data_IF_588736083803
#
_entry.id   IF_588736083803
#
_cell.length_a   1.000
_cell.length_b   1.000
_cell.length_c   1.000
_cell.angle_alpha   90.00
_cell.angle_beta   90.00
_cell.angle_gamma   90.00
#
_symmetry.space_group_name_H-M   'P 1'
#
loop_
_entity.id
_entity.type
_entity.pdbx_description
1 polymer ?
#
# COMPACT_ATOMS: atom_id res chain seq x y z
N UNK A 1 -20.39 47.80 9.80
CA UNK A 1 -19.59 47.80 8.57
C UNK A 1 -18.12 46.75 9.01
N UNK A 2 -18.21 45.90 9.69
CA UNK A 2 -17.10 45.25 9.69
C UNK A 2 -17.14 43.40 8.61
N UNK A 3 -16.52 43.73 7.33
CA UNK A 3 -17.28 42.44 6.78
C UNK A 3 -16.09 41.65 6.92
N UNK A 4 -16.71 40.30 7.59
CA UNK A 4 -16.03 39.10 8.22
C UNK A 4 -15.70 38.28 6.67
N UNK A 5 -14.50 38.80 6.00
CA UNK A 5 -14.09 37.94 5.29
C UNK A 5 -13.45 36.58 5.73
N UNK A 6 -14.15 36.13 6.05
CA UNK A 6 -13.15 34.75 6.31
C UNK A 6 -13.23 33.93 4.91
N UNK A 7 -12.59 34.24 3.87
CA UNK A 7 -12.11 33.25 2.92
C UNK A 7 -11.61 32.33 3.29
N UNK A 8 -11.83 31.37 3.94
CA UNK A 8 -11.10 30.25 3.83
C UNK A 8 -11.06 29.74 2.71
N UNK A 9 -9.97 29.83 1.78
CA UNK A 9 -9.76 28.85 0.65
C UNK A 9 -9.28 27.70 0.78
N UNK A 10 -10.40 26.93 0.59
CA UNK A 10 -10.30 25.21 0.57
C UNK A 10 -9.19 24.97 -0.66
N UNK A 11 -7.99 24.78 0.45
CA UNK A 11 -6.94 24.66 -1.21
C UNK A 11 -7.34 23.19 -1.60
N UNK A 12 -7.36 23.09 -2.51
CA UNK A 12 -6.95 21.14 -3.36
C UNK A 12 -6.42 20.40 -2.67
N UNK A 13 -6.73 19.31 -2.68
CA UNK A 13 -5.59 17.74 -2.21
C UNK A 13 -4.41 18.56 -2.91
N UNK A 14 -4.19 18.34 -3.97
CA UNK A 14 -2.89 18.96 -4.97
C UNK A 14 -2.30 19.80 -3.90
N UNK A 15 -2.66 20.82 -3.80
CA UNK A 15 -2.64 22.43 -3.27
C UNK A 15 -1.76 22.13 -1.73
N UNK A 16 -2.44 21.11 -1.02
CA UNK A 16 -2.17 20.53 0.59
C UNK A 16 -0.96 19.36 0.41
N UNK A 17 -1.06 18.23 -0.15
CA UNK A 17 -0.20 17.50 -0.57
C UNK A 17 1.14 18.58 -0.85
N UNK A 18 1.48 19.60 -2.03
CA UNK A 18 2.28 20.24 -2.60
C UNK A 18 3.21 21.41 -1.53
N UNK A 19 1.55 21.49 -0.64
CA UNK A 19 2.58 22.19 0.35
C UNK A 19 3.06 21.82 1.66
N UNK A 20 2.73 20.73 1.58
CA UNK A 20 3.68 19.54 2.55
C UNK A 20 5.18 19.13 1.71
N UNK A 21 5.07 18.53 0.88
CA UNK A 21 6.39 18.48 0.04
C UNK A 21 7.16 19.18 -0.08
N UNK A 22 6.70 20.44 -0.15
CA UNK A 22 8.01 21.79 0.07
C UNK A 22 8.70 21.67 1.80
N UNK A 23 7.80 21.28 2.78
CA UNK A 23 8.56 21.01 3.87
C UNK A 23 10.02 20.30 3.86
N UNK A 24 9.80 19.09 2.88
CA UNK A 24 10.57 17.86 3.02
C UNK A 24 11.62 18.02 3.58
N UNK A 25 12.54 19.00 2.49
CA UNK A 25 13.74 19.91 2.45
C UNK A 25 14.26 20.77 3.47
N UNK A 26 13.32 21.24 4.54
CA UNK A 26 13.00 22.49 5.12
C UNK A 26 13.02 22.40 6.59
N UNK A 27 11.96 21.58 6.67
CA UNK A 27 11.14 21.19 8.12
C UNK A 27 10.35 19.93 7.81
N UNK A 28 11.61 19.01 8.30
CA UNK A 28 10.65 17.51 8.15
C UNK A 28 9.73 17.05 9.16
N UNK A 29 10.06 17.58 10.42
CA UNK A 29 8.90 17.41 11.18
C UNK A 29 7.28 18.24 11.40
N UNK A 30 7.59 19.61 10.24
CA UNK A 30 6.08 20.30 10.29
C UNK A 30 5.66 19.83 8.87
N UNK A 31 6.79 18.85 7.92
CA UNK A 31 6.46 18.15 6.48
C UNK A 31 5.37 16.99 7.43
N UNK A 32 6.04 15.74 8.33
CA UNK A 32 5.57 15.06 8.45
C UNK A 32 3.62 15.24 9.35
N UNK A 33 4.13 16.71 10.00
CA UNK A 33 2.91 17.19 10.26
C UNK A 33 1.77 16.98 9.43
N UNK A 34 1.96 18.39 8.49
CA UNK A 34 1.11 18.76 7.65
C UNK A 34 0.37 17.85 6.51
N UNK A 35 1.33 16.88 6.62
CA UNK A 35 1.16 15.08 5.68
C UNK A 35 0.28 14.52 6.35
N UNK A 36 0.21 13.91 7.74
CA UNK A 36 -0.62 13.46 8.41
C UNK A 36 -2.38 14.13 8.51
N UNK A 37 -2.24 15.73 8.66
CA UNK A 37 -3.24 16.46 8.94
C UNK A 37 -3.94 16.62 7.40
N UNK A 38 -3.39 16.38 5.76
CA UNK A 38 -4.08 16.00 5.20
C UNK A 38 -4.85 14.47 5.01
N UNK A 39 -4.14 13.44 5.93
CA UNK A 39 -4.48 12.22 5.70
C UNK A 39 -6.19 12.47 7.09
N UNK A 40 -6.26 13.07 7.40
CA UNK A 40 -7.52 13.06 8.26
C UNK A 40 -8.87 13.59 7.25
N UNK A 41 -8.80 13.59 6.14
CA UNK A 41 -9.52 14.35 5.33
C UNK A 41 -10.89 12.83 5.00
N UNK A 42 -11.38 13.25 5.43
CA UNK A 42 -12.69 11.79 4.96
C UNK A 42 -13.11 11.47 3.52
N UNK A 43 -12.90 12.49 2.87
CA UNK A 43 -12.97 12.34 1.24
C UNK A 43 -11.09 12.37 0.49
N UNK A 44 -10.23 12.16 1.16
CA UNK A 44 -9.00 12.23 0.46
C UNK A 44 -9.27 10.81 -0.66
N UNK A 45 -8.81 11.16 -1.77
CA UNK A 45 -8.65 10.30 -2.84
C UNK A 45 -7.34 9.20 -2.68
N UNK A 46 -7.53 8.10 -3.11
CA UNK A 46 -6.48 6.74 -2.63
C UNK A 46 -4.88 7.64 -3.08
N UNK A 47 -5.34 8.08 -4.01
CA UNK A 47 -3.79 8.56 -4.45
C UNK A 47 -3.39 9.44 -4.02
N UNK A 48 -3.75 10.93 -3.17
CA UNK A 48 -3.31 11.43 -2.49
C UNK A 48 -3.10 10.49 -0.84
N UNK A 49 -3.85 9.31 -0.52
CA UNK A 49 -3.91 8.87 0.96
C UNK A 49 -2.22 8.51 0.43
N UNK A 50 -1.89 7.44 -0.72
CA UNK A 50 -0.53 6.83 -1.05
C UNK A 50 0.49 7.99 -1.10
N UNK A 51 0.14 9.27 -2.19
CA UNK A 51 1.70 10.08 -1.31
C UNK A 51 1.81 10.83 -0.23
N UNK A 52 1.09 10.91 0.33
CA UNK A 52 0.87 11.72 2.28
C UNK A 52 1.83 10.52 2.29
N UNK A 53 1.65 9.14 2.56
CA UNK A 53 1.89 8.11 3.08
C UNK A 53 3.51 8.11 2.59
N UNK A 54 4.26 7.79 1.64
CA UNK A 54 4.99 7.94 1.02
C UNK A 54 5.78 9.07 1.56
N UNK A 55 5.12 10.57 1.57
CA UNK A 55 6.02 11.60 1.44
C UNK A 55 6.74 11.34 3.40
N UNK A 56 5.35 10.90 3.84
CA UNK A 56 5.85 10.77 5.97
C UNK A 56 6.80 9.69 6.20
N UNK A 57 6.90 8.30 5.21
CA UNK A 57 7.96 7.40 5.08
C UNK A 57 9.06 7.83 4.86
N UNK A 58 9.35 8.92 4.03
CA UNK A 58 10.52 9.32 3.24
C UNK A 58 11.39 10.41 4.05
N UNK A 59 10.09 11.26 5.10
CA UNK A 59 10.35 12.31 6.19
C UNK A 59 11.34 11.67 7.75
N UNK A 60 10.52 10.44 7.88
CA UNK A 60 10.67 9.84 9.22
C UNK A 60 12.09 9.42 9.34
N UNK A 61 13.00 9.47 10.22
CA UNK A 61 14.35 9.17 10.40
C UNK A 61 14.36 7.33 10.71
N UNK A 62 13.28 6.83 11.71
CA UNK A 62 12.90 5.94 12.61
C UNK A 62 12.39 4.21 11.27
N UNK A 63 12.95 3.46 10.65
CA UNK A 63 11.95 2.52 9.42
C UNK A 63 10.90 1.88 10.44
N UNK A 64 11.12 1.69 11.93
CA UNK A 64 9.89 1.07 12.84
C UNK A 64 8.42 2.29 12.75
N UNK A 65 8.84 3.30 12.56
CA UNK A 65 8.03 4.27 12.71
C UNK A 65 7.61 4.83 11.40
N UNK A 66 7.84 4.83 10.22
CA UNK A 66 8.38 4.37 8.98
C UNK A 66 6.90 3.62 8.22
N UNK A 67 7.37 2.60 8.84
CA UNK A 67 6.31 1.22 8.27
C UNK A 67 4.91 1.14 8.04
N UNK A 68 4.56 1.52 9.56
CA UNK A 68 3.13 1.42 9.41
C UNK A 68 2.75 2.91 8.43
N UNK A 69 3.34 3.99 7.66
CA UNK A 69 2.73 4.82 6.86
C UNK A 69 2.61 3.83 5.10
N UNK A 70 4.15 2.86 5.42
CA UNK A 70 4.17 1.90 4.38
C UNK A 70 3.22 1.44 3.75
N UNK A 71 3.29 0.74 5.07
CA UNK A 71 1.59 -0.71 4.55
C UNK A 71 0.67 0.22 4.77
N UNK A 72 0.17 1.09 5.24
CA UNK A 72 -1.45 1.81 4.73
C UNK A 72 -1.43 2.61 3.38
N UNK A 73 0.08 2.64 2.59
CA UNK A 73 0.56 2.65 1.29
C UNK A 73 0.07 2.26 0.55
N UNK A 74 0.79 0.70 0.72
CA UNK A 74 0.25 -0.05 -0.23
C UNK A 74 -0.85 -0.63 -0.01
N UNK A 75 -1.78 -0.64 0.65
CA UNK A 75 -3.02 -1.12 1.43
C UNK A 75 -4.16 -0.49 0.62
N UNK A 76 -3.81 1.15 0.76
CA UNK A 76 -4.58 2.10 -0.13
C UNK A 76 -4.17 1.81 -1.55
N UNK A 77 -3.36 1.84 -2.48
CA UNK A 77 -2.77 1.35 -3.94
C UNK A 77 -3.10 -0.61 -4.17
N UNK A 78 -3.61 -1.09 -3.10
CA UNK A 78 -4.10 -2.54 -3.56
C UNK A 78 -5.35 -2.40 -4.15
N UNK A 79 -6.53 -1.53 -2.95
CA UNK A 79 -7.61 -1.14 -2.83
C UNK A 79 -7.97 -0.27 -4.47
N UNK A 80 -7.46 0.50 -4.44
CA UNK A 80 -7.24 1.84 -5.39
C UNK A 80 -7.17 0.93 -7.08
N UNK A 81 -6.57 0.33 -6.79
CA UNK A 81 -5.90 -1.03 -8.15
C UNK A 81 -6.95 -1.63 -8.31
N UNK A 82 -7.52 -2.38 -7.34
CA UNK A 82 -9.29 -3.60 -8.11
C UNK A 82 -10.04 -2.56 -8.05
N UNK A 83 -10.16 -1.42 -7.88
CA UNK A 83 -10.96 -0.63 -8.19
C UNK A 83 -11.03 0.17 -9.16
N UNK A 84 -10.16 0.68 -9.62
CA UNK A 84 -9.72 1.29 -11.31
C UNK A 84 -9.68 0.47 -12.12
N UNK A 85 -9.11 -1.12 -11.71
CA UNK A 85 -9.30 -2.29 -13.18
C UNK A 85 -10.71 -2.09 -13.10
N UNK A 86 -11.03 -2.80 -12.28
CA UNK A 86 -12.91 -3.18 -12.15
C UNK A 86 -13.54 -2.06 -12.85
N UNK A 87 -13.45 -0.75 -12.88
CA UNK A 87 -14.21 0.52 -13.51
C UNK A 87 -13.32 0.80 -15.02
N UNK A 88 -12.14 -0.11 -14.95
CA UNK A 88 -11.80 0.20 -16.51
C UNK A 88 -11.30 1.69 -16.87
N UNK A 89 -10.55 2.61 -15.52
CA UNK A 89 -10.07 3.86 -15.70
C UNK A 89 -9.02 3.85 -15.96
N UNK A 90 -8.21 3.84 -17.23
CA UNK A 90 -6.90 3.44 -17.73
C UNK A 90 -6.61 4.97 -17.46
N UNK A 91 -6.65 6.16 -16.95
CA UNK A 91 -6.39 7.27 -16.36
C UNK A 91 -5.93 6.94 -14.69
N UNK A 92 -6.73 6.74 -13.82
CA UNK A 92 -6.19 5.97 -12.78
C UNK A 92 -5.70 5.10 -12.43
N UNK A 93 -5.11 4.08 -13.61
CA UNK A 93 -4.49 2.85 -13.78
C UNK A 93 -3.09 3.48 -14.12
N UNK A 94 -2.89 4.11 -14.87
CA UNK A 94 -1.51 4.93 -15.08
C UNK A 94 -1.00 5.80 -14.17
N UNK A 95 -1.82 6.11 -13.20
CA UNK A 95 -1.48 7.20 -12.14
C UNK A 95 -1.06 6.16 -10.58
N UNK A 96 -1.79 4.95 -10.73
CA UNK A 96 -1.10 4.06 -9.67
C UNK A 96 -0.27 3.39 -10.32
N UNK A 97 0.38 2.86 -11.63
CA UNK A 97 1.19 2.39 -12.13
C UNK A 97 2.84 3.47 -11.49
N UNK A 98 3.14 4.36 -11.59
CA UNK A 98 3.28 5.48 -10.86
C UNK A 98 3.78 4.96 -9.67
N UNK A 99 2.85 5.22 -9.20
CA UNK A 99 3.05 4.94 -7.55
C UNK A 99 3.61 4.04 -7.19
N UNK A 100 3.43 2.73 -7.90
CA UNK A 100 3.68 1.57 -7.25
C UNK A 100 5.00 1.70 -7.23
N UNK A 101 5.99 2.19 -8.98
CA UNK A 101 7.33 2.23 -8.65
C UNK A 101 7.65 3.21 -7.35
N UNK A 102 7.25 3.98 -6.90
CA UNK A 102 7.68 4.75 -5.57
C UNK A 102 7.75 3.97 -4.60
N UNK A 103 6.55 3.28 -4.42
CA UNK A 103 6.38 1.76 -3.58
C UNK A 103 7.63 1.44 -3.23
N UNK A 104 7.58 0.63 -4.47
CA UNK A 104 8.87 -0.41 -5.04
C UNK A 104 10.28 -0.08 -4.08
N UNK A 105 10.44 1.34 -4.94
CA UNK A 105 11.90 2.54 -4.56
C UNK A 105 11.82 1.87 -2.99
N UNK A 106 10.79 2.82 -2.28
CA UNK A 106 10.64 2.82 -1.02
C UNK A 106 10.58 1.15 0.14
N UNK A 107 10.49 -0.09 -0.69
CA UNK A 107 10.98 -1.06 0.17
C UNK A 107 12.39 -1.30 -0.12
N UNK A 108 12.77 -0.84 -1.77
CA UNK A 108 14.14 -1.12 -2.28
C UNK A 108 14.99 -0.85 -1.01
N UNK A 109 15.40 0.59 -0.79
CA UNK A 109 15.64 1.47 0.10
C UNK A 109 15.79 1.08 1.81
N UNK A 110 14.81 0.62 2.12
CA UNK A 110 14.55 -0.22 3.78
C UNK A 110 15.23 -1.24 3.56
N UNK A 111 15.69 -2.32 2.16
CA UNK A 111 16.14 -3.54 2.21
C UNK A 111 17.48 -3.71 2.43
N UNK A 112 17.96 -2.47 1.46
CA UNK A 112 19.37 -2.08 1.54
C UNK A 112 19.83 -1.65 3.20
N UNK A 113 19.34 -0.87 3.78
CA UNK A 113 19.10 -0.36 5.28
C UNK A 113 19.41 -1.64 6.33
N UNK A 114 18.59 -2.58 6.14
CA UNK A 114 18.57 -4.02 6.76
C UNK A 114 19.46 -4.73 6.48
N UNK A 115 20.61 -4.23 5.28
CA UNK A 115 21.25 -5.42 5.14
C UNK A 115 22.65 -4.98 5.61
N UNK A 116 22.94 -5.74 6.97
CA UNK A 116 24.02 -5.79 7.30
C UNK A 116 24.70 -7.06 6.65
N UNK A 117 25.72 -6.68 5.67
CA UNK A 117 26.54 -7.28 4.85
C UNK A 117 27.25 -8.54 5.82
N UNK A 118 28.01 -9.35 5.24
CA UNK A 118 29.16 -10.19 5.53
C UNK A 118 29.82 -9.27 6.30
N UNK A 119 30.54 -9.82 7.64
CA UNK A 119 31.53 -8.98 8.10
C UNK A 119 32.07 -9.10 6.72
N UNK A 120 33.10 -7.71 6.53
CA UNK A 120 33.85 -8.05 5.60
C UNK A 120 35.13 -8.78 5.92
N UNK A 121 35.55 -10.42 5.37
CA UNK A 121 36.46 -11.08 5.34
C UNK A 121 37.90 -10.02 5.12
N UNK A 122 38.48 -9.34 6.50
CA UNK A 122 39.64 -9.47 5.87
C UNK A 122 40.64 -10.48 5.93
N UNK A 123 41.07 -10.44 4.61
CA UNK A 123 41.86 -11.80 4.30
C UNK A 123 42.83 -11.76 5.31
N UNK A 124 43.39 -11.60 6.27
CA UNK A 124 43.98 -12.92 6.88
C UNK A 124 43.81 -14.72 6.89
N UNK A 125 45.19 -14.25 5.74
CA UNK A 125 45.56 -16.15 4.92
C UNK A 125 45.43 -16.81 6.10
N UNK A 126 44.18 -17.82 6.07
CA UNK A 126 44.06 -18.68 7.18
C UNK A 126 44.15 -19.81 6.24
N UNK A 127 45.29 -20.40 6.02
CA UNK A 127 45.92 -21.43 5.32
C UNK A 127 45.04 -23.15 5.71
N UNK A 128 43.75 -22.96 5.29
CA UNK A 128 43.38 -24.47 5.76
C UNK A 128 42.91 -25.03 4.68
N UNK A 129 44.08 -25.56 4.64
CA UNK A 129 44.03 -26.75 3.50
C UNK A 129 43.05 -27.80 4.56
N UNK A 130 41.63 -28.21 3.65
CA UNK A 130 40.93 -29.53 3.50
C UNK A 130 39.89 -29.34 2.63
N UNK A 131 39.51 -30.00 1.24
CA UNK A 131 38.78 -31.08 1.38
C UNK A 131 37.40 -30.49 0.60
N UNK A 132 37.84 -30.26 -0.63
CA UNK A 132 37.10 -30.40 -1.90
C UNK A 132 35.95 -31.25 -1.55
N UNK A 133 34.49 -30.48 -1.66
CA UNK A 133 33.38 -31.71 -2.02
C UNK A 133 32.92 -31.10 -3.28
N UNK A 134 33.01 -32.53 -4.52
CA UNK A 134 32.60 -31.88 -5.34
C UNK A 134 30.44 -31.14 -5.42
N UNK A 135 30.34 -30.43 -6.02
CA UNK A 135 29.61 -29.81 -6.22
C UNK A 135 28.48 -30.79 -7.49
N UNK A 136 28.32 -31.96 -7.69
CA UNK A 136 27.58 -32.49 -8.56
C UNK A 136 26.89 -34.18 -8.37
N UNK A 137 26.09 -33.27 -6.87
CA UNK A 137 25.18 -34.80 -6.57
C UNK A 137 24.33 -34.27 -5.25
N UNK A 138 23.63 -32.86 -6.55
CA UNK A 138 22.25 -32.59 -5.67
C UNK A 138 20.85 -32.88 -7.02
N UNK A 139 20.86 -34.18 -7.77
CA UNK A 139 19.75 -34.46 -8.75
C UNK A 139 17.94 -34.28 -7.75
N UNK A 140 17.42 -34.14 -9.11
CA UNK A 140 16.12 -33.39 -8.73
C UNK A 140 15.30 -33.81 -8.08
N UNK A 141 14.60 -32.88 -6.53
CA UNK A 141 13.29 -33.21 -6.18
C UNK A 141 12.13 -32.45 -6.77
N UNK A 142 11.44 -32.94 -7.74
CA UNK A 142 9.94 -33.28 -8.39
C UNK A 142 9.36 -33.59 -6.97
N UNK A 143 8.58 -32.61 -6.67
CA UNK A 143 6.85 -33.24 -5.77
C UNK A 143 6.02 -32.53 -6.11
N UNK A 144 5.47 -32.91 -6.70
CA UNK A 144 3.91 -33.35 -6.91
C UNK A 144 2.78 -31.78 -6.76
N UNK A 145 2.76 -31.79 -7.39
CA UNK A 145 1.17 -31.38 -7.30
C UNK A 145 0.13 -31.76 -6.51
N UNK A 146 0.04 -31.80 -5.48
CA UNK A 146 -1.69 -32.39 -4.73
C UNK A 146 -3.06 -31.78 -5.25
N UNK A 147 -3.29 -32.24 -6.52
CA UNK A 147 -4.39 -32.24 -7.01
C UNK A 147 -5.24 -32.56 -6.05
N UNK A 148 -5.80 -31.61 -4.68
CA UNK A 148 -7.20 -32.32 -4.02
C UNK A 148 -8.38 -31.29 -4.67
N UNK A 149 -8.94 -31.66 -5.24
CA UNK A 149 -10.43 -31.87 -6.10
C UNK A 149 -11.35 -31.82 -4.49
N UNK A 150 -11.53 -30.65 -3.89
CA UNK A 150 -12.55 -30.82 -3.06
C UNK A 150 -13.95 -30.23 -3.89
N UNK A 151 -14.71 -31.28 -4.18
CA UNK A 151 -16.27 -31.12 -4.12
C UNK A 151 -16.91 -30.54 -3.82
N UNK A 152 -17.90 -29.61 -4.49
CA UNK A 152 -18.70 -28.46 -3.99
C UNK A 152 -19.71 -29.31 -3.50
N UNK A 153 -20.26 -29.54 -2.50
CA UNK A 153 -21.66 -30.00 -2.08
C UNK A 153 -22.42 -29.16 -2.48
N UNK A 154 -23.45 -29.87 -3.71
CA UNK A 154 -24.91 -29.07 -4.04
C UNK A 154 -25.83 -29.27 -2.74
N UNK A 155 -26.30 -27.72 -2.64
CA UNK A 155 -27.12 -27.59 -1.59
C UNK A 155 -28.58 -27.12 -2.65
N UNK A 156 -28.96 -28.13 -3.54
CA UNK A 156 -30.74 -27.51 -4.13
C UNK A 156 -30.76 -27.22 -2.86
N UNK A 157 -32.03 -26.29 -2.32
CA UNK A 157 -33.04 -25.91 -1.52
C UNK A 157 -33.85 -25.04 -2.36
N UNK A 158 -35.07 -25.31 -2.78
CA UNK A 158 -36.14 -25.16 -3.50
C UNK A 158 -36.51 -23.93 -2.59
N UNK A 159 -36.91 -22.87 -3.95
CA UNK A 159 -37.74 -21.63 -3.83
C UNK A 159 -38.78 -21.65 -2.99
N UNK A 160 -38.97 -21.33 -1.82
CA UNK A 160 -40.35 -20.83 -1.34
C UNK A 160 -41.21 -19.56 -1.79
N UNK A 161 -41.90 -19.31 -2.81
CA UNK A 161 -42.50 -17.83 -2.91
C UNK A 161 -43.21 -17.98 -1.35
N UNK A 162 -42.91 -17.02 -1.29
CA UNK A 162 -44.14 -16.53 0.25
C UNK A 162 -44.51 -15.26 -0.53
N UNK A 163 -45.66 -15.27 -1.51
CA UNK A 163 -46.51 -14.43 -2.08
C UNK A 163 -47.34 -14.20 -0.22
N UNK A 164 -47.50 -12.76 -0.07
CA UNK A 164 -48.17 -12.13 1.22
C UNK A 164 -48.77 -10.82 0.34
N UNK A 165 -49.41 -11.43 -0.57
CA UNK A 165 -50.84 -10.69 -0.32
C UNK A 165 -50.67 -9.06 0.06
N UNK A 166 -51.41 -8.42 -1.24
CA UNK A 166 -52.26 -7.17 -0.72
C UNK A 166 -53.15 -6.90 -0.06
N UNK A 167 -53.06 -6.81 1.23
CA UNK A 167 -54.52 -6.21 2.21
C UNK A 167 -54.46 -4.89 1.55
N UNK A 168 -55.97 -4.63 0.69
CA UNK A 168 -56.58 -3.54 1.02
C UNK A 168 -57.36 -2.94 1.73
N UNK A 169 -57.16 -1.83 2.58
CA UNK A 169 -58.01 -1.18 3.16
C UNK A 169 -57.24 0.43 3.12
N UNK A 170 -57.67 1.09 2.20
CA UNK A 170 -59.78 2.27 2.32
C UNK A 170 -59.16 2.07 3.77
N UNK A 171 -59.52 3.35 4.36
CA UNK A 171 -60.67 4.69 4.64
C UNK A 171 -60.06 6.14 4.58
N UNK A 172 -60.85 6.74 4.44
CA UNK A 172 -60.69 8.21 4.93
C UNK A 172 -59.88 9.24 4.13
#
# INVERSE_FOLDING_TARGET
>A
MQDNDSSSTTKTYWQRYKAAAKLFNKDTEKCIADAKENLNEMYLPPYYIIKNCILICCAMDYWSDANINRLTAESAYSVAWVEATRMQDEGALKVLEDLRADLDELEAFRQEDLYVGPPEEDEEENDIDDGYVSMDEMEAYEYAVADEEREAPDEEEEIAEVENEVEVAADS
#
